data_IF_281417142138
#
_entry.id   IF_281417142138
#
_cell.length_a   1.000
_cell.length_b   1.000
_cell.length_c   1.000
_cell.angle_alpha   90.00
_cell.angle_beta   90.00
_cell.angle_gamma   90.00
#
_symmetry.space_group_name_H-M   'P 1'
#
loop_
_entity.id
_entity.type
_entity.pdbx_description
1 polymer ?
#
# COMPACT_ATOMS: atom_id res chain seq x y z
N UNK A 1 16.91 34.46 -0.42
CA UNK A 1 15.96 34.15 -1.14
C UNK A 1 14.54 34.89 -1.22
N UNK A 2 14.18 35.44 -1.75
CA UNK A 2 12.40 35.39 -1.57
C UNK A 2 11.63 34.44 -2.10
N UNK A 3 11.32 34.04 -1.30
CA UNK A 3 9.92 33.20 -1.94
C UNK A 3 9.03 33.45 -2.83
N UNK A 4 8.99 34.00 -3.95
CA UNK A 4 7.94 33.80 -5.16
C UNK A 4 7.06 33.60 -5.00
N UNK A 5 5.32 33.56 -5.04
CA UNK A 5 4.16 32.75 -5.26
C UNK A 5 4.13 32.43 -6.56
N UNK A 6 3.54 31.48 -7.23
CA UNK A 6 3.37 31.19 -8.09
C UNK A 6 2.01 32.51 -8.65
N UNK A 7 2.23 32.51 -9.98
CA UNK A 7 1.26 33.24 -11.36
C UNK A 7 0.33 32.55 -11.48
N UNK A 8 -0.03 31.64 -11.56
CA UNK A 8 -1.03 30.77 -11.97
C UNK A 8 -2.21 30.91 -10.83
N UNK A 9 -3.49 30.78 -11.38
CA UNK A 9 -4.58 30.25 -10.71
C UNK A 9 -4.90 28.66 -10.71
N UNK A 10 -5.89 28.33 -10.17
CA UNK A 10 -6.45 27.02 -9.64
C UNK A 10 -7.29 26.92 -10.47
N UNK A 11 -7.65 25.92 -10.62
CA UNK A 11 -9.18 25.18 -11.08
C UNK A 11 -10.66 26.04 -10.73
N UNK A 12 -10.50 26.55 -9.82
CA UNK A 12 -11.44 27.08 -8.20
C UNK A 12 -11.54 28.53 -8.91
N UNK A 13 -10.26 28.51 -9.36
CA UNK A 13 -9.89 30.40 -10.04
C UNK A 13 -9.32 31.36 -8.72
N UNK A 14 -8.72 30.52 -7.68
CA UNK A 14 -8.03 31.07 -6.74
C UNK A 14 -6.65 31.00 -6.95
N UNK A 15 -5.47 32.40 -6.43
CA UNK A 15 -4.37 31.84 -6.65
C UNK A 15 -3.86 30.40 -6.17
N UNK A 16 -2.76 30.60 -6.64
CA UNK A 16 -1.86 29.44 -6.69
C UNK A 16 -0.99 29.47 -5.29
N UNK A 17 -1.18 29.48 -4.29
CA UNK A 17 -0.18 29.36 -2.79
C UNK A 17 1.13 28.54 -3.16
N UNK A 18 1.27 27.73 -4.64
CA UNK A 18 2.49 27.21 -5.01
C UNK A 18 3.88 27.93 -5.03
N UNK A 19 5.00 27.87 -4.59
CA UNK A 19 6.45 28.22 -5.08
C UNK A 19 6.59 28.34 -5.81
N UNK A 20 7.02 29.79 -6.66
CA UNK A 20 7.16 30.25 -8.35
C UNK A 20 8.89 29.47 -8.14
N UNK A 21 9.17 29.10 -8.97
CA UNK A 21 10.36 28.51 -9.60
C UNK A 21 10.91 29.25 -11.11
N UNK A 22 11.93 29.97 -10.81
CA UNK A 22 12.90 30.81 -11.69
C UNK A 22 12.71 30.27 -13.47
N UNK A 23 13.11 28.98 -12.95
CA UNK A 23 13.39 28.28 -14.08
C UNK A 23 12.25 27.73 -14.99
N UNK A 24 10.91 28.41 -14.58
CA UNK A 24 9.51 28.47 -15.34
C UNK A 24 9.10 29.80 -15.15
N UNK A 25 9.40 30.80 -15.08
CA UNK A 25 9.44 31.91 -15.68
C UNK A 25 8.63 32.85 -14.11
N UNK A 26 8.11 32.32 -13.01
CA UNK A 26 7.24 32.69 -11.88
C UNK A 26 6.43 31.70 -11.81
N UNK A 27 6.18 30.48 -12.47
CA UNK A 27 5.26 29.49 -12.32
C UNK A 27 5.76 28.23 -10.87
N UNK A 28 5.07 27.47 -10.15
CA UNK A 28 5.45 26.11 -9.94
C UNK A 28 5.44 25.14 -10.30
N UNK A 29 5.70 24.25 -9.83
CA UNK A 29 6.10 23.00 -10.35
C UNK A 29 5.15 22.13 -10.87
N UNK A 30 4.09 22.26 -11.05
CA UNK A 30 2.74 21.63 -11.14
C UNK A 30 2.07 22.92 -12.17
N UNK A 31 2.71 23.99 -12.78
CA UNK A 31 1.73 25.13 -13.56
C UNK A 31 2.78 25.88 -14.29
N UNK A 32 4.15 25.58 -14.05
CA UNK A 32 5.18 25.53 -15.14
C UNK A 32 5.70 24.93 -16.39
N UNK A 33 5.92 23.03 -16.07
CA UNK A 33 6.32 22.59 -16.73
C UNK A 33 5.30 22.09 -17.82
N UNK A 34 5.58 21.85 -19.31
CA UNK A 34 4.72 21.30 -20.43
C UNK A 34 4.10 20.29 -19.82
N UNK A 35 2.77 19.97 -20.46
CA UNK A 35 2.05 18.99 -20.28
C UNK A 35 3.36 17.45 -20.07
N UNK A 36 4.01 17.39 -21.55
CA UNK A 36 4.91 16.24 -21.45
C UNK A 36 5.83 16.05 -20.68
N UNK A 37 6.54 16.91 -20.07
CA UNK A 37 7.04 17.04 -18.73
C UNK A 37 6.62 16.59 -17.82
N UNK A 38 5.35 17.43 -17.40
CA UNK A 38 4.59 16.37 -15.99
C UNK A 38 4.40 15.10 -16.27
N UNK A 39 4.29 14.44 -17.28
CA UNK A 39 3.73 13.37 -17.89
C UNK A 39 4.79 12.30 -17.53
N UNK A 40 5.95 12.84 -18.01
CA UNK A 40 7.13 12.04 -17.36
C UNK A 40 7.65 12.00 -15.93
N UNK A 41 7.36 13.16 -15.47
CA UNK A 41 7.68 13.10 -13.84
C UNK A 41 6.36 12.50 -13.05
N UNK A 42 5.30 12.25 -13.81
CA UNK A 42 4.08 11.64 -12.91
C UNK A 42 4.66 9.69 -13.08
N UNK A 43 4.82 9.98 -14.62
CA UNK A 43 5.50 8.02 -14.60
C UNK A 43 6.60 7.78 -13.89
N UNK A 44 7.24 8.46 -13.82
CA UNK A 44 8.75 8.36 -12.96
C UNK A 44 8.13 8.40 -11.59
N UNK A 45 7.75 9.48 -10.88
CA UNK A 45 7.08 8.89 -9.67
C UNK A 45 5.92 7.69 -9.55
N UNK A 46 5.42 7.42 -10.17
CA UNK A 46 4.66 6.08 -10.78
C UNK A 46 5.36 5.05 -10.40
N UNK A 47 5.79 5.09 -11.42
CA UNK A 47 7.25 4.14 -11.04
C UNK A 47 7.93 3.69 -9.84
N UNK A 48 8.34 4.57 -9.19
CA UNK A 48 8.57 4.58 -7.67
C UNK A 48 7.54 3.98 -6.32
N UNK A 49 6.35 4.60 -6.96
CA UNK A 49 5.57 4.41 -6.01
C UNK A 49 4.61 3.00 -6.41
N UNK A 50 5.34 2.47 -7.58
CA UNK A 50 4.52 0.90 -7.92
C UNK A 50 4.09 -0.32 -6.91
N UNK A 51 3.55 -0.72 -6.33
CA UNK A 51 3.65 -1.20 -5.70
C UNK A 51 5.21 -2.38 -4.92
N UNK A 52 5.23 -3.14 -6.42
CA UNK A 52 6.05 -3.63 -6.70
C UNK A 52 7.76 -3.22 -6.63
N UNK A 53 7.62 -2.21 -6.80
CA UNK A 53 9.22 -1.43 -6.24
C UNK A 53 9.33 -1.37 -4.89
N UNK A 54 7.90 -1.05 -4.34
CA UNK A 54 7.80 -0.75 -2.96
C UNK A 54 8.30 -2.12 -2.20
N UNK A 55 7.82 -3.14 -2.68
CA UNK A 55 7.87 -4.14 -2.20
C UNK A 55 9.70 -4.99 -2.15
N UNK A 56 9.94 -4.53 -3.50
CA UNK A 56 11.75 -4.73 -3.47
C UNK A 56 12.38 -4.33 -2.73
N UNK A 57 12.02 -2.86 -2.15
CA UNK A 57 12.78 -1.66 -1.21
C UNK A 57 12.34 -2.26 0.07
N UNK A 58 11.57 -3.51 0.03
CA UNK A 58 11.20 -3.71 1.81
C UNK A 58 11.85 -5.35 2.22
N UNK A 59 12.45 -6.20 0.85
CA UNK A 59 13.45 -6.77 1.18
C UNK A 59 14.92 -6.44 1.84
N UNK A 60 14.90 -6.58 3.35
CA UNK A 60 17.00 -6.37 3.63
C UNK A 60 17.42 -7.40 3.11
N UNK A 61 18.60 -6.03 3.00
CA UNK A 61 20.11 -7.11 2.29
C UNK A 61 20.59 -8.09 2.65
N UNK A 62 20.19 -8.13 3.70
CA UNK A 62 20.52 -9.72 4.14
C UNK A 62 19.59 -10.85 3.78
N UNK A 63 18.74 -10.30 2.98
CA UNK A 63 17.53 -11.64 2.53
C UNK A 63 17.58 -11.97 1.09
N UNK A 64 18.61 -10.96 0.48
CA UNK A 64 19.13 -11.09 -1.07
C UNK A 64 20.03 -12.35 -1.28
N UNK A 65 20.95 -12.50 -0.45
CA UNK A 65 21.78 -13.26 -0.06
C UNK A 65 20.98 -14.88 -0.05
N UNK A 66 20.24 -14.83 0.68
CA UNK A 66 19.24 -16.09 1.24
C UNK A 66 18.43 -16.67 -0.08
N UNK A 67 17.89 -15.83 -0.51
CA UNK A 67 17.35 -15.80 -2.50
C UNK A 67 18.60 -16.08 -3.20
N UNK A 68 19.40 -15.67 -3.22
CA UNK A 68 20.56 -15.69 -4.25
C UNK A 68 21.64 -17.48 -4.12
N UNK A 69 21.49 -17.45 -3.09
CA UNK A 69 21.90 -19.02 -2.62
C UNK A 69 20.79 -20.18 -2.96
N UNK A 70 19.40 -20.13 -2.83
CA UNK A 70 18.27 -20.74 -3.06
C UNK A 70 18.62 -21.19 -4.59
N UNK A 71 18.44 -19.88 -5.71
CA UNK A 71 18.52 -19.66 -7.10
C UNK A 71 19.62 -20.86 -7.37
N UNK A 72 20.77 -20.52 -6.71
CA UNK A 72 22.07 -21.31 -7.21
C UNK A 72 21.71 -22.70 -6.70
N UNK A 73 21.48 -22.68 -5.33
CA UNK A 73 20.82 -24.42 -4.73
C UNK A 73 19.80 -24.85 -6.09
N UNK A 74 19.38 -23.89 -6.78
CA UNK A 74 18.17 -25.10 -7.92
C UNK A 74 18.74 -25.17 -9.12
N UNK A 75 19.96 -24.40 -9.38
CA UNK A 75 20.50 -24.36 -10.61
C UNK A 75 21.78 -25.62 -10.14
N UNK A 76 22.14 -26.17 -8.76
CA UNK A 76 23.12 -27.36 -8.56
C UNK A 76 22.06 -28.34 -8.65
N UNK A 77 20.69 -28.71 -8.41
CA UNK A 77 20.23 -29.39 -8.22
C UNK A 77 19.91 -30.08 -9.85
N UNK A 78 19.82 -29.48 -10.49
CA UNK A 78 19.47 -29.21 -12.40
C UNK A 78 20.42 -30.27 -12.54
N UNK A 79 21.82 -29.52 -12.18
CA UNK A 79 22.77 -29.98 -13.16
C UNK A 79 23.29 -31.37 -12.28
N UNK A 80 22.79 -31.89 -11.21
CA UNK A 80 23.15 -33.30 -10.10
C UNK A 80 24.19 -33.00 -9.44
N UNK A 81 24.44 -31.82 -9.01
CA UNK A 81 25.68 -31.58 -7.98
C UNK A 81 25.44 -31.40 -7.42
N UNK A 82 23.88 -31.11 -6.71
CA UNK A 82 23.59 -31.45 -5.36
C UNK A 82 22.15 -32.03 -5.28
N UNK A 83 22.43 -32.60 -4.06
CA UNK A 83 20.89 -33.82 -4.18
C UNK A 83 19.77 -32.98 -3.95
N UNK A 84 18.54 -33.53 -4.34
CA UNK A 84 17.05 -33.08 -4.17
C UNK A 84 17.07 -32.68 -2.72
N UNK A 85 17.71 -33.69 -1.39
CA UNK A 85 17.21 -33.90 -0.34
C UNK A 85 17.88 -32.68 0.36
N UNK A 86 19.25 -32.57 0.15
CA UNK A 86 20.25 -31.01 0.56
C UNK A 86 19.55 -29.85 0.27
N UNK A 87 19.00 -29.87 -1.18
CA UNK A 87 18.25 -28.71 -1.20
C UNK A 87 16.93 -28.60 -0.76
N UNK A 88 16.18 -29.19 -0.44
CA UNK A 88 14.98 -29.56 0.59
C UNK A 88 15.18 -28.95 1.91
N UNK A 89 16.54 -29.47 2.34
CA UNK A 89 16.77 -29.22 3.46
C UNK A 89 17.23 -27.51 4.02
N UNK A 90 18.01 -26.96 3.35
CA UNK A 90 18.10 -25.48 2.39
C UNK A 90 16.87 -24.37 2.60
N UNK A 91 16.12 -24.97 1.55
CA UNK A 91 14.45 -24.56 1.65
C UNK A 91 13.73 -24.54 2.86
N UNK A 92 13.79 -25.71 3.48
CA UNK A 92 13.35 -25.42 4.82
C UNK A 92 13.46 -24.13 6.16
N UNK A 93 15.13 -24.46 6.21
CA UNK A 93 15.94 -23.51 6.57
C UNK A 93 15.89 -21.96 6.16
N UNK A 94 15.69 -21.94 4.94
CA UNK A 94 15.18 -20.42 4.90
C UNK A 94 13.95 -19.88 5.29
N UNK A 95 13.11 -21.01 4.69
CA UNK A 95 11.55 -20.56 5.04
C UNK A 95 11.46 -20.24 6.63
N UNK A 96 12.29 -20.55 7.65
CA UNK A 96 12.03 -20.87 9.27
C UNK A 96 12.45 -19.49 9.12
N UNK A 97 13.99 -18.94 8.93
CA UNK A 97 14.84 -17.31 9.32
C UNK A 97 13.72 -16.68 8.94
N UNK A 98 12.95 -16.66 7.52
CA UNK A 98 11.92 -15.59 6.63
C UNK A 98 10.71 -15.91 7.85
N UNK A 99 10.57 -16.48 8.26
CA UNK A 99 9.09 -16.69 9.40
C UNK A 99 9.47 -16.31 10.60
N UNK A 100 10.63 -16.37 11.43
CA UNK A 100 11.20 -15.84 12.37
C UNK A 100 11.34 -14.18 12.18
N UNK A 101 11.78 -14.05 10.98
CA UNK A 101 12.23 -12.47 10.35
C UNK A 101 10.60 -11.73 10.83
N UNK A 102 9.98 -12.55 10.20
CA UNK A 102 8.54 -11.43 9.87
C UNK A 102 7.63 -11.13 11.00
N UNK A 103 7.69 -12.61 12.17
CA UNK A 103 7.63 -12.32 13.59
C UNK A 103 8.35 -11.01 14.24
N UNK A 104 9.46 -10.55 14.00
CA UNK A 104 10.12 -9.97 14.66
C UNK A 104 9.79 -8.64 14.19
N UNK A 105 9.40 -8.44 12.74
CA UNK A 105 8.68 -7.37 12.55
C UNK A 105 7.21 -6.90 12.54
N UNK A 106 6.67 -7.84 12.91
CA UNK A 106 5.19 -7.84 13.34
C UNK A 106 5.21 -7.31 14.80
N UNK A 107 5.97 -7.69 15.86
CA UNK A 107 5.96 -6.82 17.10
C UNK A 107 6.77 -5.84 17.24
N UNK A 108 7.97 -5.57 16.56
CA UNK A 108 8.48 -4.10 16.43
C UNK A 108 7.17 -3.24 15.93
N UNK A 109 6.57 -3.48 15.04
CA UNK A 109 5.52 -2.80 14.07
C UNK A 109 4.28 -2.89 15.65
N UNK A 110 4.05 -3.68 16.61
CA UNK A 110 2.87 -3.29 17.50
C UNK A 110 3.70 -2.54 18.53
N UNK A 111 5.27 -2.54 18.79
CA UNK A 111 5.67 -1.78 19.79
C UNK A 111 5.65 -0.15 19.20
N UNK A 112 6.31 0.12 17.93
CA UNK A 112 5.91 1.25 17.40
C UNK A 112 4.68 1.80 17.68
N UNK A 113 3.41 1.39 17.33
CA UNK A 113 1.78 1.64 17.37
C UNK A 113 1.61 1.87 19.02
N UNK A 114 2.12 0.94 19.96
CA UNK A 114 2.00 1.64 22.00
C UNK A 114 2.78 3.06 21.48
N UNK A 115 4.09 2.98 21.62
CA UNK A 115 4.58 3.78 21.33
C UNK A 115 4.03 5.52 20.81
N UNK A 116 3.58 5.19 19.95
CA UNK A 116 3.06 6.13 18.96
C UNK A 116 1.70 6.59 19.67
N UNK A 117 0.51 5.68 20.28
CA UNK A 117 -0.01 5.54 20.86
C UNK A 117 -0.08 6.46 22.56
N UNK A 118 1.35 6.17 23.06
CA UNK A 118 1.66 7.05 24.29
C UNK A 118 2.06 8.17 23.89
N UNK A 119 2.75 8.58 22.90
CA UNK A 119 3.34 10.17 22.90
C UNK A 119 2.12 10.66 22.44
N UNK A 120 0.72 10.31 21.53
CA UNK A 120 -0.12 10.75 21.26
C UNK A 120 -0.99 11.55 22.36
N UNK A 121 -0.88 10.47 23.55
CA UNK A 121 -1.61 10.39 24.51
C UNK A 121 -0.68 11.66 25.65
N UNK A 122 0.50 11.81 25.80
CA UNK A 122 1.66 12.76 26.49
C UNK A 122 1.04 14.13 25.95
N UNK A 123 1.15 14.16 24.07
CA UNK A 123 0.94 15.69 23.69
C UNK A 123 -0.32 16.18 23.58
N UNK A 124 -1.48 15.28 23.49
CA UNK A 124 -2.65 15.25 24.19
C UNK A 124 -2.97 15.72 25.51
N UNK A 125 -2.18 16.97 25.86
CA UNK A 125 -3.19 17.40 27.57
C UNK A 125 -4.53 17.59 27.52
N UNK A 126 -5.47 17.43 26.05
CA UNK A 126 -6.85 17.47 26.53
C UNK A 126 -7.31 15.85 25.71
N UNK A 127 -7.68 15.11 26.60
CA UNK A 127 -7.94 13.94 26.64
C UNK A 127 -8.84 13.61 25.34
N UNK A 128 -8.32 12.93 23.90
CA UNK A 128 -9.29 12.83 23.16
C UNK A 128 -10.28 11.88 24.10
N UNK A 129 -11.53 11.84 23.83
CA UNK A 129 -12.38 11.56 24.96
C UNK A 129 -12.25 9.68 23.93
N UNK A 130 -11.20 8.90 24.90
CA UNK A 130 -10.88 7.81 24.49
C UNK A 130 -11.84 6.79 23.84
N UNK A 131 -12.79 7.14 23.55
CA UNK A 131 -14.47 6.43 23.39
C UNK A 131 -14.59 6.74 22.40
N UNK A 132 -13.93 7.99 21.65
CA UNK A 132 -14.34 8.73 20.44
C UNK A 132 -13.08 8.03 19.16
N UNK A 133 -12.17 8.46 19.98
CA UNK A 133 -11.20 6.94 19.04
C UNK A 133 -10.93 6.02 18.84
N UNK A 134 -11.70 5.12 19.72
CA UNK A 134 -12.09 3.42 19.71
C UNK A 134 -13.69 3.79 18.85
N UNK A 135 -13.99 4.61 18.86
CA UNK A 135 -15.23 4.40 17.76
C UNK A 135 -14.81 4.85 16.68
N UNK A 136 -13.83 5.57 15.79
CA UNK A 136 -13.12 5.70 15.07
C UNK A 136 -12.99 4.21 14.18
N UNK A 137 -11.85 3.68 15.08
CA UNK A 137 -11.06 2.54 14.82
C UNK A 137 -12.45 1.63 14.84
N UNK A 138 -13.30 1.79 14.72
CA UNK A 138 -14.29 0.38 14.93
C UNK A 138 -15.00 0.53 13.83
N UNK A 139 -15.23 2.28 13.32
CA UNK A 139 -16.10 2.33 11.97
C UNK A 139 -15.04 1.89 11.01
N UNK A 140 -13.31 2.45 11.20
CA UNK A 140 -12.72 1.71 10.08
C UNK A 140 -12.65 0.24 10.00
N UNK A 141 -12.28 -0.20 11.03
CA UNK A 141 -12.77 -1.71 10.80
C UNK A 141 -13.94 -1.94 9.99
N UNK A 142 -15.22 -1.53 10.70
CA UNK A 142 -16.71 -2.10 9.19
C UNK A 142 -16.48 -1.09 8.50
N UNK A 143 -15.75 -0.29 8.28
CA UNK A 143 -15.66 -0.13 6.22
C UNK A 143 -14.75 -0.66 5.34
N UNK A 144 -13.74 -1.36 6.26
CA UNK A 144 -12.56 -2.30 5.98
C UNK A 144 -13.25 -3.79 5.73
N UNK A 145 -14.25 -3.68 6.21
CA UNK A 145 -15.09 -5.51 6.52
C UNK A 145 -16.14 -5.27 5.03
N UNK A 146 -16.71 -3.69 5.01
CA UNK A 146 -17.54 -3.55 3.48
C UNK A 146 -16.64 -3.86 2.27
N UNK A 147 -15.43 -3.11 2.58
CA UNK A 147 -15.04 -3.05 1.41
C UNK A 147 -13.95 -4.46 0.75
N UNK A 148 -14.15 -5.98 1.70
CA UNK A 148 -14.08 -7.01 1.56
C UNK A 148 -14.62 -8.08 1.34
N UNK A 149 -15.82 -7.84 2.16
CA UNK A 149 -17.20 -8.61 2.06
C UNK A 149 -17.82 -8.60 0.39
N UNK A 150 -18.15 -9.65 -0.08
CA UNK A 150 -19.03 -9.12 -1.61
C UNK A 150 -20.78 -8.57 -0.93
N UNK A 151 -21.21 -7.60 -1.74
CA UNK A 151 -22.53 -7.15 -1.54
C UNK A 151 -23.53 -8.30 -1.26
N UNK A 152 -23.64 -9.43 -2.00
CA UNK A 152 -24.20 -10.56 -1.93
C UNK A 152 -24.19 -11.11 0.32
N UNK A 153 -23.12 -11.09 0.49
CA UNK A 153 -22.35 -11.65 1.94
C UNK A 153 -22.99 -10.36 2.48
N UNK A 154 -23.15 -9.06 2.20
CA UNK A 154 -23.18 -8.38 3.12
C UNK A 154 -25.13 -7.81 2.94
N UNK A 155 -25.89 -8.89 2.49
CA UNK A 155 -27.59 -8.36 2.26
C UNK A 155 -27.99 -7.30 1.14
N UNK A 156 -26.98 -6.58 0.90
CA UNK A 156 -27.35 -5.46 -0.39
C UNK A 156 -27.82 -6.00 -2.00
N UNK A 157 -27.68 -7.31 -2.01
CA UNK A 157 -27.44 -7.85 -3.22
C UNK A 157 -28.16 -9.73 -2.80
N UNK A 158 -28.70 -9.89 -4.08
CA UNK A 158 -28.99 -11.26 -4.71
C UNK A 158 -28.75 -11.52 -5.92
N UNK A 159 -28.94 -12.91 -5.72
CA UNK A 159 -28.90 -13.67 -7.19
C UNK A 159 -30.22 -13.34 -7.92
N UNK A 160 -30.28 -12.97 -8.78
CA UNK A 160 -31.47 -12.77 -9.66
C UNK A 160 -32.13 -14.54 -10.02
N UNK A 161 -33.42 -15.21 -9.59
CA UNK A 161 -33.92 -16.18 -9.78
C UNK A 161 -34.33 -16.02 -11.12
N UNK A 162 -33.29 -16.96 -12.10
CA UNK A 162 -33.56 -17.80 -13.15
C UNK A 162 -34.44 -17.11 -14.27
N UNK A 163 -33.71 -16.86 -15.73
CA UNK A 163 -34.08 -16.83 -16.88
C UNK A 163 -33.74 -17.56 -17.78
N UNK A 164 -32.69 -17.96 -17.71
CA UNK A 164 -31.77 -19.91 -18.49
C UNK A 164 -31.24 -20.34 -17.77
N UNK A 165 -31.03 -21.50 -17.95
CA UNK A 165 -30.44 -22.36 -17.16
C UNK A 165 -28.95 -22.42 -17.43
N UNK A 166 -27.94 -21.77 -18.71
CA UNK A 166 -27.10 -21.95 -19.58
C UNK A 166 -26.30 -20.31 -18.93
N UNK A 167 -27.09 -19.65 -18.35
CA UNK A 167 -26.37 -18.09 -18.15
C UNK A 167 -26.11 -18.25 -16.46
N UNK A 168 -24.77 -17.65 -16.06
CA UNK A 168 -24.32 -17.62 -14.76
C UNK A 168 -25.17 -16.42 -14.14
N UNK A 169 -25.51 -16.95 -12.92
CA UNK A 169 -26.17 -15.91 -12.03
C UNK A 169 -26.08 -14.62 -11.55
N UNK A 170 -26.99 -13.72 -12.28
CA UNK A 170 -26.36 -12.14 -12.16
C UNK A 170 -26.72 -12.01 -10.93
N UNK A 171 -25.59 -10.77 -10.11
CA UNK A 171 -26.01 -10.65 -8.57
C UNK A 171 -26.79 -9.16 -9.01
N UNK A 172 -28.30 -9.10 -8.50
CA UNK A 172 -28.80 -7.90 -8.47
C UNK A 172 -28.91 -7.30 -7.21
N UNK A 173 -28.80 -5.82 -6.86
CA UNK A 173 -29.04 -4.85 -5.32
C UNK A 173 -30.42 -4.92 -5.24
N UNK A 174 -30.81 -5.04 -4.14
CA UNK A 174 -32.16 -5.07 -3.28
C UNK A 174 -32.29 -3.79 -3.12
N UNK A 175 -33.37 -3.77 -2.35
CA UNK A 175 -34.01 -2.49 -2.20
C UNK A 175 -33.44 -1.86 -1.29
N UNK A 176 -32.26 -2.58 -0.31
CA UNK A 176 -31.12 -1.89 0.54
C UNK A 176 -30.17 -1.64 0.20
N UNK A 177 -30.09 -2.13 -1.47
CA UNK A 177 -28.57 -1.62 -1.65
C UNK A 177 -28.44 -0.33 -2.79
N UNK A 178 -29.88 -0.02 -3.51
CA UNK A 178 -30.33 1.30 -3.99
C UNK A 178 -29.50 2.55 -2.97
#
# INVERSE_FOLDING_TARGET
>A
MSKMLCKALRKDGSPCKGHALEQYGGYCIAHGPSLEQVHEWRARGGKNSATAVRIEKKIPEQFTVIFDLLIDGMKMVMNGTLSPARYDAMCRGAKATLDAYSRVEEEMKRVRTEEIEDAAAEHLDMNPDLDVLKAVDLKKAEQDRYRRESLLHQGFACFSIFSKPDEPPKVVLNDKGR
#
